data_IF_246044459017
#
_entry.id   IF_246044459017
#
_cell.length_a   1.000
_cell.length_b   1.000
_cell.length_c   1.000
_cell.angle_alpha   90.00
_cell.angle_beta   90.00
_cell.angle_gamma   90.00
#
_symmetry.space_group_name_H-M   'P 1'
#
loop_
_entity.id
_entity.type
_entity.pdbx_description
1 polymer ?
#
# COMPACT_ATOMS: atom_id res chain seq x y z
N UNK A 1 1.73 5.50 -18.96
CA UNK A 1 2.13 5.87 -17.76
C UNK A 1 0.79 5.13 -17.02
N UNK A 2 0.17 5.14 -15.85
CA UNK A 2 -0.73 4.43 -15.47
C UNK A 2 -1.23 5.06 -13.77
N UNK A 3 -2.17 5.36 -13.09
CA UNK A 3 -2.98 5.60 -12.02
C UNK A 3 -3.57 5.24 -11.60
N UNK A 4 -3.29 4.31 -10.18
CA UNK A 4 -4.06 3.48 -9.43
C UNK A 4 -4.62 4.97 -8.50
N UNK A 5 -6.23 4.59 -8.20
CA UNK A 5 -7.45 5.01 -7.94
C UNK A 5 -8.03 4.17 -6.93
N UNK A 6 -8.56 5.17 -5.81
CA UNK A 6 -9.24 4.48 -4.89
C UNK A 6 -11.07 4.02 -4.61
N UNK A 7 -11.47 4.40 -5.76
CA UNK A 7 -12.77 3.99 -6.35
C UNK A 7 -13.00 3.82 -7.53
N UNK A 8 -13.85 2.53 -8.04
CA UNK A 8 -14.69 2.79 -9.19
C UNK A 8 -15.23 4.10 -10.16
N UNK A 9 -15.55 5.04 -8.75
CA UNK A 9 -15.96 6.48 -9.41
C UNK A 9 -14.54 6.86 -9.83
N UNK A 10 -14.00 7.32 -9.02
CA UNK A 10 -12.67 7.80 -9.09
C UNK A 10 -12.07 7.69 -10.82
N UNK A 11 -11.80 6.43 -10.86
CA UNK A 11 -11.14 6.02 -12.39
C UNK A 11 -12.18 6.36 -12.99
N UNK A 12 -13.76 6.62 -13.17
CA UNK A 12 -14.70 6.84 -14.05
C UNK A 12 -14.32 8.07 -14.34
N UNK A 13 -14.38 9.43 -13.51
CA UNK A 13 -14.15 10.63 -13.53
C UNK A 13 -12.92 10.75 -13.96
N UNK A 14 -11.75 10.36 -13.52
CA UNK A 14 -10.54 10.97 -14.12
C UNK A 14 -10.50 10.68 -15.40
N UNK A 15 -10.73 8.90 -16.05
CA UNK A 15 -11.00 9.01 -17.29
C UNK A 15 -11.71 9.56 -18.13
N UNK A 16 -12.88 10.33 -17.56
CA UNK A 16 -13.68 11.10 -18.08
C UNK A 16 -13.05 13.07 -18.43
N UNK A 17 -12.42 13.09 -17.19
CA UNK A 17 -11.30 14.36 -17.35
C UNK A 17 -10.44 14.18 -18.21
N UNK A 18 -9.15 13.63 -18.55
CA UNK A 18 -8.40 12.99 -19.15
C UNK A 18 -8.85 12.98 -20.95
N UNK A 19 -10.21 12.73 -21.20
CA UNK A 19 -10.22 12.55 -22.26
C UNK A 19 -11.30 13.96 -23.00
N UNK A 20 -11.96 14.23 -21.85
CA UNK A 20 -11.86 16.01 -22.50
C UNK A 20 -11.51 16.82 -22.54
N UNK A 21 -9.49 16.52 -21.94
CA UNK A 21 -8.75 17.59 -22.42
C UNK A 21 -7.58 17.27 -23.74
N UNK A 22 -8.49 15.67 -24.27
CA UNK A 22 -8.20 14.83 -25.30
C UNK A 22 -7.07 13.70 -25.46
N UNK A 23 -6.95 13.63 -24.36
CA UNK A 23 -5.20 12.41 -23.45
C UNK A 23 -5.61 11.19 -23.95
N UNK A 24 -5.58 10.45 -24.79
CA UNK A 24 -5.88 9.25 -24.56
C UNK A 24 -5.29 8.37 -23.35
N UNK A 25 -6.50 7.30 -22.97
CA UNK A 25 -7.07 7.09 -21.89
C UNK A 25 -7.21 5.34 -21.92
N UNK A 26 -7.22 4.87 -21.01
CA UNK A 26 -7.92 3.33 -20.81
C UNK A 26 -8.30 2.98 -19.47
N UNK A 27 -9.55 2.63 -18.99
CA UNK A 27 -9.75 2.32 -17.62
C UNK A 27 -9.44 0.54 -17.39
N UNK A 28 -9.27 0.58 -16.20
CA UNK A 28 -8.84 -0.93 -16.20
C UNK A 28 -9.08 -1.44 -14.70
N UNK A 29 -9.50 -2.55 -14.56
CA UNK A 29 -9.48 -3.09 -13.06
C UNK A 29 -8.94 -4.30 -12.81
N UNK A 30 -8.07 -4.57 -11.48
CA UNK A 30 -7.06 -6.11 -11.82
C UNK A 30 -7.61 -6.32 -9.98
N UNK A 31 -7.42 -7.58 -10.03
CA UNK A 31 -7.26 -8.18 -8.48
C UNK A 31 -6.01 -7.82 -7.73
N UNK A 32 -6.38 -7.16 -6.89
CA UNK A 32 -5.01 -6.67 -6.21
C UNK A 32 -5.26 -7.65 -4.76
N UNK A 33 -4.19 -7.95 -3.66
CA UNK A 33 -4.20 -7.92 -2.43
C UNK A 33 -3.93 -7.31 -1.56
N UNK A 34 -4.14 -7.01 0.04
CA UNK A 34 -3.09 -7.01 0.87
C UNK A 34 -2.58 -8.11 1.82
N UNK A 35 -1.72 -8.07 2.60
CA UNK A 35 -1.31 -9.34 3.28
C UNK A 35 -0.39 -8.50 4.92
N UNK A 36 -1.17 -8.84 5.88
CA UNK A 36 -0.55 -8.67 7.11
C UNK A 36 -0.21 -9.56 7.43
N UNK A 37 1.02 -9.90 8.29
CA UNK A 37 1.19 -10.59 9.24
C UNK A 37 1.49 -9.92 10.40
N UNK A 38 -0.04 -10.80 11.64
CA UNK A 38 0.52 -10.23 12.93
C UNK A 38 1.15 -11.45 13.49
N UNK A 39 1.55 -10.99 14.68
CA UNK A 39 2.13 -12.22 16.10
C UNK A 39 1.48 -11.84 17.03
N UNK A 40 0.41 -13.01 17.05
CA UNK A 40 -0.47 -13.38 18.18
C UNK A 40 0.40 -14.02 19.41
N UNK A 41 0.50 -13.42 20.39
CA UNK A 41 0.48 -14.18 21.56
C UNK A 41 -0.59 -14.07 22.70
N UNK A 42 -1.19 -15.49 23.41
CA UNK A 42 -2.14 -15.59 24.06
C UNK A 42 -1.93 -16.20 25.35
N UNK A 43 -1.85 -15.80 26.74
CA UNK A 43 -1.56 -16.35 28.64
C UNK A 43 -2.00 -15.75 29.29
N UNK A 44 -2.22 -16.29 30.47
CA UNK A 44 -2.48 -15.42 31.37
C UNK A 44 -1.29 -14.08 31.51
N UNK A 45 -2.28 -12.77 31.92
CA UNK A 45 -1.56 -11.74 32.32
C UNK A 45 -0.47 -11.68 33.17
N UNK A 46 -0.51 -12.27 34.27
CA UNK A 46 0.82 -12.88 35.12
C UNK A 46 1.72 -13.67 34.13
N UNK A 47 1.53 -14.49 33.68
CA UNK A 47 2.63 -15.62 32.97
C UNK A 47 2.99 -14.54 31.73
N UNK A 48 2.10 -13.50 31.01
CA UNK A 48 2.99 -12.71 29.81
C UNK A 48 4.35 -11.69 30.88
N UNK A 49 3.54 -11.16 31.73
CA UNK A 49 4.94 -10.01 32.37
C UNK A 49 5.93 -10.93 32.73
N UNK A 50 6.02 -12.05 33.45
CA UNK A 50 6.76 -13.08 33.85
C UNK A 50 7.72 -13.29 32.37
N UNK A 51 7.13 -13.97 31.72
CA UNK A 51 7.90 -14.27 30.05
C UNK A 51 8.22 -13.32 29.19
N UNK A 52 7.98 -12.17 29.24
CA UNK A 52 8.45 -11.01 28.58
C UNK A 52 9.32 -10.02 29.43
N UNK A 53 9.58 -10.18 30.08
CA UNK A 53 11.34 -10.01 30.96
C UNK A 53 12.17 -9.49 29.64
N UNK A 54 12.83 -8.23 29.61
CA UNK A 54 13.84 -7.83 28.31
C UNK A 54 13.31 -7.84 27.29
N UNK A 55 11.74 -7.97 26.90
CA UNK A 55 11.25 -7.65 25.30
C UNK A 55 10.16 -6.09 25.69
N UNK A 56 11.06 -5.20 25.77
CA UNK A 56 10.16 -3.80 25.76
C UNK A 56 9.07 -3.40 25.63
N UNK A 57 8.61 -3.82 23.89
CA UNK A 57 7.38 -3.16 23.26
C UNK A 57 6.68 -4.23 24.22
N UNK A 58 6.41 -5.33 24.81
CA UNK A 58 5.61 -6.05 25.19
C UNK A 58 5.48 -5.89 26.52
N UNK A 59 6.10 -5.77 27.24
CA UNK A 59 6.08 -5.17 28.55
C UNK A 59 5.38 -3.51 29.07
N UNK A 60 6.13 -2.26 27.98
CA UNK A 60 5.36 -1.24 27.76
C UNK A 60 3.66 -1.45 27.52
N UNK A 61 3.42 -2.41 26.71
CA UNK A 61 1.96 -2.60 25.81
C UNK A 61 1.04 -3.34 27.55
N UNK A 62 2.15 -3.96 28.37
CA UNK A 62 1.30 -4.70 29.28
C UNK A 62 1.02 -3.77 30.44
N UNK A 63 1.92 -2.94 30.72
CA UNK A 63 1.72 -1.61 31.81
C UNK A 63 1.22 -0.62 31.06
N UNK A 64 0.33 -0.50 29.89
CA UNK A 64 -0.62 0.14 29.69
C UNK A 64 -1.99 -0.71 29.64
N UNK A 65 -2.33 -1.68 29.58
CA UNK A 65 -3.24 -2.99 29.92
C UNK A 65 -3.29 -2.82 31.23
N UNK A 66 -2.26 -2.68 31.83
CA UNK A 66 -2.18 -2.67 33.74
C UNK A 66 -3.07 -1.50 34.23
N UNK A 67 -2.95 0.05 33.64
CA UNK A 67 -2.92 0.88 34.18
C UNK A 67 -4.09 1.20 33.34
N UNK A 68 -4.88 0.75 32.30
CA UNK A 68 -6.47 0.58 31.68
C UNK A 68 -7.56 -0.13 33.05
N UNK A 69 -6.87 -1.23 33.41
CA UNK A 69 -7.78 -2.22 34.01
C UNK A 69 -7.96 -1.56 35.99
N UNK A 70 -6.61 -0.90 35.96
CA UNK A 70 -6.70 -0.21 37.11
C UNK A 70 -7.63 0.73 37.36
N UNK A 71 -7.84 1.35 36.24
CA UNK A 71 -8.83 2.76 35.71
C UNK A 71 -10.17 2.21 36.05
N UNK A 72 -10.32 1.12 34.75
CA UNK A 72 -11.77 0.70 34.74
C UNK A 72 -12.07 -0.02 35.48
N UNK A 73 -11.43 -0.70 36.02
CA UNK A 73 -12.04 -0.95 37.96
C UNK A 73 -12.55 -0.48 38.88
N UNK A 74 -11.98 0.99 38.66
CA UNK A 74 -12.07 2.16 39.89
C UNK A 74 -13.45 2.67 39.74
N UNK A 75 -13.58 2.73 38.31
CA UNK A 75 -15.02 3.23 37.66
C UNK A 75 -16.13 2.29 37.90
N UNK A 76 -15.98 1.16 37.38
CA UNK A 76 -17.11 -0.22 37.04
C UNK A 76 -17.43 -0.91 38.14
N UNK A 77 -18.71 -0.37 38.79
CA UNK A 77 -18.90 -1.68 39.99
C UNK A 77 -19.45 -3.35 39.59
N UNK A 78 -19.47 -3.52 40.16
CA UNK A 78 -20.22 -5.28 40.03
C UNK A 78 -21.83 -5.35 40.11
N UNK A 79 -22.17 -5.24 38.93
CA UNK A 79 -24.01 -5.36 38.41
C UNK A 79 -24.33 -4.09 37.44
N UNK A 80 -23.07 -3.28 37.66
CA UNK A 80 -23.49 -1.90 37.07
C UNK A 80 -23.03 -2.00 35.63
N UNK A 81 -24.26 -1.47 34.91
CA UNK A 81 -24.32 -1.85 33.22
C UNK A 81 -23.68 -0.23 32.52
N UNK A 82 -22.54 -0.22 31.98
CA UNK A 82 -22.37 0.76 31.30
C UNK A 82 -22.54 0.50 29.63
N UNK A 83 -22.74 1.68 28.76
CA UNK A 83 -22.45 1.31 27.55
C UNK A 83 -21.67 1.64 26.56
N UNK A 84 -21.27 0.79 25.58
CA UNK A 84 -19.79 0.26 24.85
C UNK A 84 -19.47 2.07 24.34
N UNK A 85 -20.39 2.51 24.28
CA UNK A 85 -19.33 4.32 23.83
C UNK A 85 -18.46 4.68 24.88
N UNK A 86 -19.41 4.59 26.09
CA UNK A 86 -19.09 5.35 27.62
C UNK A 86 -17.83 4.44 28.12
N UNK A 87 -17.24 3.30 27.83
CA UNK A 87 -16.27 2.28 27.63
C UNK A 87 -15.57 2.55 27.02
N UNK A 88 -15.44 3.47 25.82
CA UNK A 88 -14.85 2.99 24.57
C UNK A 88 -14.87 5.31 23.90
N UNK A 89 -14.27 5.92 24.70
CA UNK A 89 -14.29 7.30 24.46
C UNK A 89 -13.39 7.72 23.48
N UNK A 90 -12.39 6.86 23.19
CA UNK A 90 -10.83 6.92 22.69
C UNK A 90 -10.42 5.70 21.74
N UNK A 91 -9.97 5.85 20.51
CA UNK A 91 -9.64 4.05 19.90
C UNK A 91 -8.13 4.05 21.21
N UNK A 92 -8.18 3.34 22.02
CA UNK A 92 -7.21 2.82 22.81
C UNK A 92 -6.97 1.21 22.77
N UNK A 93 -6.25 1.27 21.96
CA UNK A 93 -5.36 -0.50 21.74
C UNK A 93 -5.99 -1.56 22.85
N UNK A 94 -5.14 -1.09 23.84
CA UNK A 94 -4.88 -1.37 25.09
C UNK A 94 -6.53 -1.93 26.04
N UNK A 95 -7.13 -1.16 26.23
CA UNK A 95 -8.50 -0.77 26.64
C UNK A 95 -9.30 -2.17 25.90
N UNK A 96 -9.07 -1.74 24.42
CA UNK A 96 -9.83 -2.78 23.92
C UNK A 96 -9.60 -4.48 24.01
N UNK A 97 -8.57 -4.44 23.97
CA UNK A 97 -8.15 -5.73 24.48
C UNK A 97 -8.52 -6.38 25.69
N UNK A 98 -8.33 -5.40 26.89
CA UNK A 98 -8.42 -5.66 27.93
C UNK A 98 -10.09 -6.17 28.21
N UNK A 99 -11.20 -5.31 27.33
CA UNK A 99 -12.47 -5.42 27.64
C UNK A 99 -12.52 -6.54 26.80
N UNK A 100 -12.53 -6.80 25.85
CA UNK A 100 -12.44 -8.66 25.27
C UNK A 100 -12.34 -9.19 25.52
N UNK A 101 -10.63 -9.49 26.69
CA UNK A 101 -10.16 -10.68 27.63
C UNK A 101 -11.40 -10.71 28.83
N UNK A 102 -12.08 -9.41 29.23
CA UNK A 102 -13.02 -9.25 30.25
C UNK A 102 -14.29 -10.40 29.74
N UNK A 103 -15.09 -9.73 28.90
CA UNK A 103 -15.95 -10.24 28.00
C UNK A 103 -15.42 -12.26 27.76
N UNK A 104 -14.58 -12.42 26.88
CA UNK A 104 -14.28 -13.73 26.82
C UNK A 104 -14.37 -14.64 28.44
N UNK A 105 -13.57 -14.04 29.35
CA UNK A 105 -13.26 -14.93 30.40
C UNK A 105 -14.42 -14.40 31.00
N UNK A 106 -16.01 -14.30 30.62
CA UNK A 106 -17.09 -14.43 31.36
C UNK A 106 -17.20 -13.26 32.76
N UNK A 107 -16.64 -12.39 32.33
CA UNK A 107 -16.35 -11.51 33.68
C UNK A 107 -17.25 -10.03 33.19
N UNK A 108 -17.66 -9.77 32.17
CA UNK A 108 -18.75 -8.78 31.59
C UNK A 108 -19.78 -9.62 30.68
N UNK A 109 -21.32 -9.82 30.20
CA UNK A 109 -21.92 -9.92 29.54
C UNK A 109 -22.79 -8.43 29.18
N UNK A 110 -23.04 -9.16 27.84
CA UNK A 110 -23.78 -7.89 27.02
C UNK A 110 -22.96 -8.01 25.88
N UNK A 111 -24.24 -7.04 24.83
CA UNK A 111 -23.97 -6.49 23.63
C UNK A 111 -23.70 -5.38 23.65
N UNK A 112 -24.94 -4.67 23.35
CA UNK A 112 -24.64 -2.88 23.77
C UNK A 112 -24.71 -2.25 24.66
N UNK A 113 -25.29 -2.69 26.15
CA UNK A 113 -24.38 -2.46 27.46
C UNK A 113 -23.99 -3.79 28.21
N UNK A 114 -22.99 -3.07 28.75
CA UNK A 114 -22.16 -4.31 29.58
C UNK A 114 -22.66 -3.98 30.51
N UNK A 115 -22.63 -5.20 31.00
CA UNK A 115 -22.45 -5.94 32.66
C UNK A 115 -21.31 -6.45 33.25
N UNK A 116 -20.44 -5.65 34.45
CA UNK A 116 -19.88 -6.39 35.34
C UNK A 116 -20.36 -7.48 35.91
N UNK A 117 -19.89 -8.44 36.01
CA UNK A 117 -20.61 -9.66 36.80
C UNK A 117 -19.61 -10.25 38.05
N UNK A 118 -18.56 -10.14 38.06
CA UNK A 118 -17.49 -9.81 39.14
C UNK A 118 -16.49 -9.62 38.66
N UNK A 119 -15.10 -8.78 39.56
CA UNK A 119 -14.18 -7.92 39.56
C UNK A 119 -13.26 -9.41 39.29
N UNK A 120 -12.52 -9.29 38.25
CA UNK A 120 -11.08 -10.28 37.66
C UNK A 120 -10.00 -9.56 38.95
N UNK A 121 -9.40 -10.72 39.32
CA UNK A 121 -7.91 -10.33 39.49
C UNK A 121 -6.95 -10.29 37.92
N UNK A 122 -6.47 -9.22 37.80
CA UNK A 122 -5.77 -9.51 35.97
C UNK A 122 -4.78 -10.23 35.49
N UNK A 123 -3.87 -10.65 36.99
CA UNK A 123 -2.83 -11.52 37.01
C UNK A 123 -3.72 -12.99 36.47
N UNK A 124 -5.05 -13.07 36.92
CA UNK A 124 -5.78 -14.47 36.18
C UNK A 124 -6.87 -14.38 34.91
N UNK A 125 -6.86 -13.04 34.57
CA UNK A 125 -7.30 -13.05 32.81
C UNK A 125 -6.25 -13.21 32.07
N UNK A 126 -6.72 -13.95 31.15
CA UNK A 126 -6.45 -14.79 29.83
C UNK A 126 -6.50 -13.27 28.54
N UNK A 127 -5.26 -13.11 28.26
CA UNK A 127 -5.21 -11.78 27.20
C UNK A 127 -4.56 -12.23 25.84
N UNK A 128 -5.33 -11.28 24.88
CA UNK A 128 -4.33 -11.89 23.75
C UNK A 128 -3.96 -10.29 23.27
N UNK A 129 -2.56 -10.73 22.74
CA UNK A 129 -1.64 -9.56 22.86
C UNK A 129 -1.85 -9.81 20.37
N UNK A 130 -1.43 -8.62 20.30
CA UNK A 130 -1.39 -8.17 18.27
C UNK A 130 -0.70 -7.70 18.44
N UNK A 131 0.42 -7.90 17.42
CA UNK A 131 1.50 -6.95 17.04
C UNK A 131 1.86 -7.15 15.99
N UNK A 132 2.48 -6.54 15.08
CA UNK A 132 2.23 -6.55 13.08
C UNK A 132 3.81 -6.72 12.99
N UNK A 133 4.25 -8.25 12.48
CA UNK A 133 5.83 -8.95 12.40
C UNK A 133 6.79 -7.65 12.43
N UNK A 134 6.58 -6.43 11.59
CA UNK A 134 7.50 -5.43 11.66
C UNK A 134 7.83 -4.73 12.63
N UNK A 135 6.67 -4.54 13.67
CA UNK A 135 7.25 -4.26 15.15
C UNK A 135 7.97 -5.13 16.27
N UNK A 136 8.07 -6.33 15.82
CA UNK A 136 8.70 -7.20 16.42
C UNK A 136 10.01 -7.71 15.43
N UNK A 137 10.56 -6.70 14.93
CA UNK A 137 12.20 -7.02 13.48
C UNK A 137 13.02 -7.73 14.88
N UNK A 138 13.49 -6.85 15.54
CA UNK A 138 14.45 -7.30 16.69
C UNK A 138 14.45 -8.16 17.51
N UNK A 139 13.00 -8.67 17.87
CA UNK A 139 12.79 -9.33 19.12
C UNK A 139 12.50 -10.91 19.05
N UNK A 140 11.43 -10.85 17.44
CA UNK A 140 10.82 -11.83 17.31
C UNK A 140 11.11 -13.35 17.70
N UNK A 141 12.80 -13.06 17.51
CA UNK A 141 12.98 -14.53 18.07
C UNK A 141 12.67 -15.40 19.04
N UNK A 142 12.91 -14.32 20.34
CA UNK A 142 12.79 -14.29 21.96
C UNK A 142 11.34 -14.35 22.24
N UNK A 143 10.61 -13.76 21.56
CA UNK A 143 9.07 -13.64 21.72
C UNK A 143 8.47 -14.85 20.98
N UNK A 144 9.02 -15.69 19.96
CA UNK A 144 7.97 -16.77 19.33
C UNK A 144 9.24 -18.16 20.83
N UNK A 145 10.32 -17.85 21.17
CA UNK A 145 10.96 -18.94 22.83
C UNK A 145 10.13 -18.65 23.05
N UNK A 146 10.00 -17.55 23.92
CA UNK A 146 9.48 -17.05 25.33
C UNK A 146 7.95 -17.27 25.51
N UNK A 147 7.40 -16.71 24.66
CA UNK A 147 5.89 -16.19 24.38
C UNK A 147 4.54 -17.39 23.52
N UNK A 148 5.57 -18.46 23.52
CA UNK A 148 4.48 -19.24 22.49
C UNK A 148 3.45 -18.04 21.71
N UNK A 149 4.06 -17.39 21.04
CA UNK A 149 3.49 -16.70 19.72
C UNK A 149 3.06 -17.75 18.92
N UNK A 150 1.91 -17.25 17.89
CA UNK A 150 1.75 -17.73 16.64
C UNK A 150 1.75 -16.78 15.76
N UNK A 151 2.17 -17.03 14.76
CA UNK A 151 2.10 -16.39 13.39
C UNK A 151 0.73 -16.16 12.36
N UNK A 152 0.04 -15.43 12.64
CA UNK A 152 -1.15 -15.50 11.61
C UNK A 152 -1.07 -14.23 10.31
N UNK A 153 -1.48 -14.67 9.39
CA UNK A 153 -1.53 -13.94 7.94
C UNK A 153 -2.65 -13.75 7.73
N UNK A 154 -3.06 -12.50 7.94
CA UNK A 154 -3.94 -12.50 7.43
C UNK A 154 -3.83 -11.90 5.78
N UNK A 155 -4.98 -12.07 5.02
CA UNK A 155 -4.34 -12.16 3.06
C UNK A 155 -6.07 -11.42 2.83
N UNK A 156 -6.31 -10.29 2.33
CA UNK A 156 -7.40 -9.38 1.88
C UNK A 156 -7.36 -9.74 0.21
N UNK A 157 -8.12 -10.09 -0.54
CA UNK A 157 -8.39 -9.86 -1.89
C UNK A 157 -9.07 -8.82 -1.79
N UNK A 158 -8.80 -8.12 -3.10
CA UNK A 158 -9.21 -6.48 -3.05
C UNK A 158 -9.49 -6.30 -4.49
N UNK A 159 -10.44 -5.31 -5.40
CA UNK A 159 -10.24 -4.82 -6.61
C UNK A 159 -9.54 -3.50 -6.71
N UNK A 160 -8.24 -3.26 -7.45
CA UNK A 160 -7.75 -2.44 -7.33
C UNK A 160 -8.46 -1.73 -9.38
N UNK A 161 -8.34 -0.53 -9.14
CA UNK A 161 -9.04 0.36 -10.14
C UNK A 161 -7.72 1.52 -11.08
N UNK A 162 -7.53 1.32 -12.13
CA UNK A 162 -6.28 2.07 -12.59
C UNK A 162 -7.07 2.98 -13.96
N UNK A 163 -5.80 3.76 -14.41
CA UNK A 163 -6.26 4.39 -15.62
C UNK A 163 -4.97 4.72 -16.18
N UNK A 164 -5.04 4.35 -17.50
CA UNK A 164 -3.68 4.15 -18.20
C UNK A 164 -3.71 5.21 -19.07
N UNK A 165 -2.56 5.86 -19.17
CA UNK A 165 -2.68 7.05 -19.83
C UNK A 165 -1.83 6.36 -20.85
N UNK A 166 -2.05 6.96 -22.92
CA UNK A 166 -1.48 6.19 -23.71
C UNK A 166 -0.64 7.63 -24.24
N UNK A 167 -0.52 8.40 -23.56
CA UNK A 167 0.46 9.52 -24.37
C UNK A 167 2.17 9.35 -23.98
N UNK A 168 2.56 10.28 -24.98
CA UNK A 168 3.90 10.05 -25.11
C UNK A 168 4.90 11.71 -25.41
N UNK A 169 3.70 12.71 -25.31
CA UNK A 169 3.74 14.26 -25.63
C UNK A 169 4.03 14.17 -24.15
N UNK A 170 5.16 15.39 -23.84
CA UNK A 170 5.52 16.13 -22.66
C UNK A 170 4.27 16.74 -22.22
N UNK A 171 3.89 17.83 -22.84
CA UNK A 171 2.71 18.71 -22.63
C UNK A 171 1.55 17.49 -22.03
N UNK A 172 1.35 17.02 -22.39
CA UNK A 172 -0.32 15.96 -22.61
C UNK A 172 0.40 14.78 -21.41
N UNK A 173 1.59 14.71 -21.26
CA UNK A 173 1.72 13.96 -19.84
C UNK A 173 1.65 14.36 -18.73
N UNK A 174 2.19 15.82 -18.89
CA UNK A 174 2.25 16.83 -17.32
C UNK A 174 0.90 16.85 -17.01
N UNK A 175 -0.42 17.73 -18.10
CA UNK A 175 -1.58 17.70 -17.90
C UNK A 175 -1.83 16.56 -17.64
N UNK A 176 -1.80 15.16 -17.76
CA UNK A 176 -2.50 14.23 -16.89
C UNK A 176 -2.00 14.44 -15.66
N UNK A 177 -1.27 14.19 -15.65
CA UNK A 177 -0.50 14.37 -13.77
C UNK A 177 -1.21 15.08 -13.34
N UNK A 178 -1.25 16.23 -13.67
CA UNK A 178 -1.82 17.77 -12.84
C UNK A 178 -3.57 17.16 -12.83
N UNK A 179 -4.19 16.39 -13.92
CA UNK A 179 -5.81 16.43 -13.34
C UNK A 179 -5.32 14.81 -12.33
N UNK A 180 -4.86 13.98 -12.29
CA UNK A 180 -4.53 13.04 -11.63
C UNK A 180 -4.70 13.29 -10.27
N UNK A 181 -4.01 14.23 -9.79
CA UNK A 181 -3.47 14.63 -8.48
C UNK A 181 -4.58 14.65 -7.34
N UNK A 182 -5.74 15.14 -8.23
CA UNK A 182 -7.10 14.90 -7.44
C UNK A 182 -7.90 13.53 -6.92
N UNK A 183 -6.98 12.82 -7.97
CA UNK A 183 -8.04 11.02 -7.78
C UNK A 183 -6.87 9.94 -7.57
N UNK A 184 -6.05 10.31 -8.02
CA UNK A 184 -4.72 8.61 -7.89
C UNK A 184 -3.88 8.52 -6.22
N UNK A 185 -3.26 7.94 -5.86
CA UNK A 185 -2.57 7.82 -4.63
C UNK A 185 -1.58 8.79 -4.92
N UNK A 186 -0.65 8.85 -3.79
CA UNK A 186 0.60 9.53 -3.89
C UNK A 186 1.72 9.02 -4.28
N UNK A 187 1.60 7.95 -3.97
CA UNK A 187 2.82 6.65 -4.36
C UNK A 187 2.38 6.13 -6.13
N UNK A 188 1.29 6.13 -6.29
CA UNK A 188 0.85 6.34 -8.00
C UNK A 188 1.07 7.28 -8.92
N UNK A 189 1.31 8.79 -8.49
CA UNK A 189 1.32 9.52 -9.11
C UNK A 189 2.65 9.32 -9.45
N UNK A 190 3.66 9.46 -7.95
CA UNK A 190 5.05 9.94 -8.01
C UNK A 190 5.66 8.33 -9.44
N UNK A 191 5.16 7.30 -9.45
CA UNK A 191 5.60 6.53 -10.34
C UNK A 191 5.50 6.69 -11.76
N UNK A 192 3.97 7.31 -11.96
CA UNK A 192 3.47 7.60 -13.41
C UNK A 192 4.48 8.48 -13.85
N UNK A 193 4.51 9.81 -13.05
CA UNK A 193 5.50 11.08 -13.14
C UNK A 193 6.61 10.03 -13.84
N UNK A 194 7.27 9.99 -13.38
CA UNK A 194 8.94 8.97 -13.75
C UNK A 194 9.22 8.32 -15.29
N UNK A 195 7.77 7.23 -14.66
CA UNK A 195 7.18 6.55 -16.25
C UNK A 195 7.19 7.23 -17.48
N UNK A 196 6.44 8.59 -17.34
CA UNK A 196 5.54 9.41 -18.24
C UNK A 196 7.02 9.77 -18.82
N UNK A 197 7.66 10.06 -18.21
CA UNK A 197 9.27 11.19 -18.82
C UNK A 197 9.81 10.00 -19.11
N UNK A 198 10.28 8.84 -18.58
CA UNK A 198 11.38 7.73 -19.21
C UNK A 198 9.97 7.16 -20.19
N UNK A 199 9.07 7.17 -20.73
CA UNK A 199 8.31 7.00 -22.22
C UNK A 199 8.66 7.98 -22.97
N UNK A 200 8.71 9.11 -22.65
CA UNK A 200 8.62 10.59 -23.68
C UNK A 200 9.62 10.70 -24.38
N UNK A 201 11.01 10.46 -23.44
CA UNK A 201 12.13 10.48 -23.47
C UNK A 201 12.65 9.63 -24.22
N UNK A 202 12.14 8.26 -24.30
CA UNK A 202 12.75 6.81 -24.96
C UNK A 202 11.89 7.23 -26.10
N UNK A 203 10.48 7.59 -26.43
CA UNK A 203 10.03 7.54 -27.74
C UNK A 203 10.25 8.77 -29.06
N UNK A 204 10.35 9.98 -27.98
CA UNK A 204 11.25 11.10 -28.96
C UNK A 204 12.25 10.84 -29.29
N UNK A 205 13.35 9.78 -28.91
CA UNK A 205 14.66 9.65 -29.36
C UNK A 205 14.56 8.69 -30.26
N UNK A 206 13.72 7.66 -30.23
CA UNK A 206 13.61 6.76 -31.14
C UNK A 206 13.08 7.45 -32.36
N UNK A 207 12.12 8.39 -32.97
CA UNK A 207 11.35 8.72 -33.73
C UNK A 207 12.37 9.89 -33.95
N UNK A 208 13.68 10.31 -33.55
CA UNK A 208 14.58 11.02 -33.96
C UNK A 208 15.53 10.39 -34.91
N UNK A 209 15.86 9.22 -34.30
CA UNK A 209 16.96 8.30 -34.62
C UNK A 209 15.85 7.45 -36.12
N UNK A 210 14.89 7.25 -36.28
CA UNK A 210 14.12 6.55 -37.14
C UNK A 210 13.65 7.94 -38.65
N UNK A 211 13.92 9.27 -38.65
CA UNK A 211 14.40 9.82 -39.14
C UNK A 211 15.37 10.00 -40.02
N UNK A 212 16.39 9.45 -39.53
CA UNK A 212 18.35 8.56 -40.25
C UNK A 212 18.26 7.52 -41.11
N UNK A 213 17.11 6.75 -39.55
CA UNK A 213 17.47 5.08 -40.12
C UNK A 213 15.95 4.57 -40.29
N UNK A 214 16.06 4.02 -41.44
CA UNK A 214 14.15 3.67 -41.75
C UNK A 214 14.29 1.88 -41.81
N UNK A 215 15.40 1.53 -41.21
CA UNK A 215 15.85 -0.20 -40.71
C UNK A 215 15.55 -0.46 -39.18
N UNK A 216 14.98 -1.48 -38.81
CA UNK A 216 14.07 -1.42 -37.16
C UNK A 216 15.36 -1.71 -36.57
N UNK A 217 16.11 -2.87 -37.16
CA UNK A 217 17.25 -3.15 -36.67
C UNK A 217 18.74 -2.27 -36.30
N UNK A 218 18.92 -1.33 -37.05
CA UNK A 218 19.92 -0.59 -37.44
C UNK A 218 19.53 0.87 -36.44
N UNK A 219 18.47 0.98 -36.03
CA UNK A 219 17.60 1.43 -35.06
C UNK A 219 17.91 1.44 -33.51
N UNK A 220 17.48 0.15 -33.30
CA UNK A 220 17.52 -0.21 -32.10
C UNK A 220 19.09 -0.86 -31.62
N UNK A 221 19.92 -1.04 -32.76
CA UNK A 221 21.61 -1.19 -31.92
C UNK A 221 22.10 -0.06 -32.15
N UNK A 222 21.33 1.64 -32.57
CA UNK A 222 22.22 2.92 -32.41
C UNK A 222 21.42 3.17 -31.11
N UNK A 223 20.17 2.87 -30.39
CA UNK A 223 19.50 3.02 -29.26
C UNK A 223 20.22 2.85 -28.23
N UNK A 224 20.65 1.50 -28.50
CA UNK A 224 21.36 0.54 -27.13
C UNK A 224 22.73 0.88 -27.29
N UNK A 225 23.24 1.35 -28.09
CA UNK A 225 24.50 2.44 -28.08
C UNK A 225 24.97 3.52 -27.21
N UNK A 226 23.62 3.65 -27.38
CA UNK A 226 23.52 5.28 -26.44
C UNK A 226 22.64 5.75 -25.15
N UNK A 227 22.60 3.76 -24.32
CA UNK A 227 21.78 3.72 -23.17
C UNK A 227 23.05 4.05 -22.26
N UNK A 228 22.79 4.86 -21.29
CA UNK A 228 21.63 4.93 -20.56
C UNK A 228 20.76 6.83 -21.38
N UNK A 229 19.71 6.48 -21.50
CA UNK A 229 19.35 8.15 -21.91
C UNK A 229 19.31 8.94 -20.45
N UNK A 230 19.94 9.90 -20.46
CA UNK A 230 19.75 10.83 -19.29
C UNK A 230 18.71 12.50 -19.76
N UNK A 231 18.05 12.59 -18.78
CA UNK A 231 17.41 13.66 -18.38
C UNK A 231 18.23 14.24 -16.96
N UNK A 232 18.42 15.81 -17.38
CA UNK A 232 19.12 16.73 -16.43
C UNK A 232 18.21 17.29 -15.99
N UNK A 233 17.76 17.15 -14.96
CA UNK A 233 17.16 18.64 -14.35
C UNK A 233 17.83 19.76 -13.64
N UNK A 234 16.78 20.86 -13.09
CA UNK A 234 18.00 21.69 -12.11
C UNK A 234 18.40 20.91 -10.80
N UNK A 235 17.77 19.63 -9.83
CA UNK A 235 18.28 19.33 -9.11
C UNK A 235 17.98 17.56 -9.06
N UNK A 236 17.35 17.04 -10.02
CA UNK A 236 17.53 15.61 -10.43
C UNK A 236 18.17 15.70 -11.56
N UNK A 237 18.34 14.16 -12.25
CA UNK A 237 18.77 13.23 -12.44
C UNK A 237 18.09 11.66 -12.97
N UNK A 238 17.54 12.07 -13.94
CA UNK A 238 17.07 10.54 -14.51
C UNK A 238 17.67 9.85 -15.43
N UNK A 239 17.93 8.67 -14.97
CA UNK A 239 18.99 7.64 -16.03
C UNK A 239 18.10 6.41 -16.95
N UNK A 240 17.84 6.60 -18.01
CA UNK A 240 16.59 5.42 -18.35
C UNK A 240 17.53 4.84 -18.89
N UNK A 241 17.22 2.89 -18.53
CA UNK A 241 17.89 1.85 -19.01
C UNK A 241 16.75 0.95 -19.60
N UNK A 242 17.17 0.23 -20.84
CA UNK A 242 16.46 -0.17 -21.59
C UNK A 242 17.22 -1.20 -22.47
N UNK A 243 16.25 -2.69 -22.69
CA UNK A 243 16.55 -3.65 -23.62
C UNK A 243 16.10 -4.00 -25.08
N UNK A 244 16.81 -4.27 -25.78
CA UNK A 244 15.73 -4.74 -27.41
C UNK A 244 14.06 -4.93 -27.19
N UNK A 245 14.01 -5.43 -26.71
CA UNK A 245 12.22 -5.88 -25.69
C UNK A 245 11.55 -4.67 -25.68
N UNK A 246 12.02 -3.90 -24.67
CA UNK A 246 11.15 -2.65 -24.04
C UNK A 246 11.37 -2.30 -25.18
N UNK A 247 12.30 -1.66 -26.00
CA UNK A 247 12.59 -0.72 -27.51
C UNK A 247 11.82 -1.44 -28.56
N UNK A 248 11.46 -2.70 -29.05
CA UNK A 248 10.54 -3.39 -29.46
C UNK A 248 8.89 -2.53 -29.15
N UNK A 249 8.99 -2.92 -27.90
CA UNK A 249 7.23 -2.74 -27.16
C UNK A 249 6.77 -1.22 -27.36
N UNK A 250 7.59 -0.66 -26.85
CA UNK A 250 7.52 1.03 -27.26
C UNK A 250 7.77 1.27 -28.82
N UNK A 251 7.89 0.53 -29.81
CA UNK A 251 7.88 0.67 -31.31
C UNK A 251 6.74 -0.04 -31.60
N UNK A 252 5.71 -0.75 -31.07
CA UNK A 252 4.31 -1.51 -31.23
C UNK A 252 3.07 -0.19 -30.64
N UNK A 253 3.97 0.30 -29.66
CA UNK A 253 2.95 1.14 -28.66
C UNK A 253 2.89 2.73 -29.66
N UNK A 254 3.90 3.17 -30.30
CA UNK A 254 4.12 4.44 -31.30
C UNK A 254 3.48 3.66 -32.40
N UNK A 255 3.34 2.57 -32.96
CA UNK A 255 2.71 2.55 -34.10
C UNK A 255 1.21 1.86 -33.80
N UNK A 256 0.37 1.95 -32.67
CA UNK A 256 -0.79 2.09 -32.01
C UNK A 256 -0.98 3.51 -32.28
N UNK A 257 -0.31 4.40 -31.69
CA UNK A 257 -0.56 5.95 -31.67
C UNK A 257 -0.63 6.15 -32.72
N UNK A 258 -0.10 5.71 -33.98
CA UNK A 258 -0.32 6.27 -35.41
C UNK A 258 1.27 7.34 -35.62
N UNK A 259 2.37 7.15 -34.67
CA UNK A 259 3.74 8.08 -34.68
C UNK A 259 4.33 7.64 -36.09
N UNK A 260 4.15 6.07 -35.87
CA UNK A 260 4.75 5.74 -37.29
C UNK A 260 4.71 4.45 -37.66
N UNK A 261 5.24 3.19 -38.60
CA UNK A 261 4.51 1.87 -39.04
C UNK A 261 5.60 1.30 -39.09
N UNK A 262 5.93 0.34 -38.62
CA UNK A 262 6.41 -0.82 -39.01
C UNK A 262 6.18 -2.27 -39.79
N UNK A 263 6.85 -2.53 -40.55
CA UNK A 263 6.28 -3.63 -41.71
C UNK A 263 7.75 -4.45 -41.84
N UNK A 264 7.88 -5.68 -41.32
CA UNK A 264 9.30 -6.45 -41.10
C UNK A 264 9.97 -5.57 -40.65
N UNK A 265 11.46 -5.14 -41.35
CA UNK A 265 12.73 -4.84 -40.66
C UNK A 265 12.43 -3.14 -41.15
N UNK A 266 11.10 -2.40 -41.84
CA UNK A 266 11.24 -1.26 -42.28
C UNK A 266 10.48 -0.22 -41.45
N UNK A 267 10.85 1.06 -40.95
CA UNK A 267 10.10 1.93 -40.27
C UNK A 267 9.59 3.30 -41.35
N UNK A 268 8.66 3.62 -41.31
CA UNK A 268 8.03 5.23 -41.94
C UNK A 268 7.58 5.80 -40.79
N UNK A 269 8.18 7.02 -40.59
CA UNK A 269 7.36 7.63 -39.77
C UNK A 269 5.82 8.37 -40.75
N UNK A 270 5.36 8.89 -39.73
CA UNK A 270 3.60 9.78 -40.04
C UNK A 270 3.98 11.14 -40.10
#
# INVERSE_FOLDING_TARGET
MRFEVLSKEDMVELSKELSKEGIMNKTREELGWEIYHIIVIRDKFGELIRKSEGISIIEDTLEEIKASFEALMEEWNVGEEKDFKDLFDDVNISKLTLLTALIENGYVEGEEKLKLIKKPKLDDLEIELKFNIDELEDVLEEVEEKLNATLTTELSFMRRYFVEVLEIEEELIKKALEIAEEYATEESLVEAMFVGIGKSVLANTILAIAEKKDKKMELIETLLEHEPLTVEGKKEKINIYFDEEAVEDILKELQKIGYLKVKGNRIWLQ
#
